data_IF_618410754987
#
_entry.id   IF_618410754987
#
_cell.length_a   1.000
_cell.length_b   1.000
_cell.length_c   1.000
_cell.angle_alpha   90.00
_cell.angle_beta   90.00
_cell.angle_gamma   90.00
#
_symmetry.space_group_name_H-M   'P 1'
#
loop_
_entity.id
_entity.type
_entity.pdbx_description
1 polymer ?
#
# COMPACT_ATOMS: atom_id res chain seq x y z
N UNK A 1 3.87 6.92 -28.69
CA UNK A 1 5.01 5.64 -27.87
C UNK A 1 4.88 4.66 -29.09
N UNK A 2 5.60 3.70 -29.51
CA UNK A 2 6.34 2.64 -30.48
C UNK A 2 6.03 1.45 -29.97
N UNK A 3 5.80 0.37 -30.64
CA UNK A 3 5.71 -0.93 -29.96
C UNK A 3 6.80 -1.70 -31.17
N UNK A 4 7.88 -2.07 -30.74
CA UNK A 4 8.78 -2.65 -31.51
C UNK A 4 8.04 -4.19 -31.71
N UNK A 5 8.55 -4.36 -32.91
CA UNK A 5 8.00 -5.58 -34.06
C UNK A 5 9.35 -6.85 -34.01
N UNK A 6 9.57 -7.92 -33.43
CA UNK A 6 10.53 -8.18 -33.81
C UNK A 6 10.28 -9.73 -34.49
N UNK A 7 10.77 -9.61 -35.54
CA UNK A 7 10.90 -10.92 -36.60
C UNK A 7 11.74 -12.04 -35.86
N UNK A 8 11.49 -12.79 -34.46
CA UNK A 8 12.12 -13.74 -34.32
C UNK A 8 13.67 -13.34 -33.52
N UNK A 9 14.74 -13.88 -33.71
CA UNK A 9 16.16 -13.59 -32.72
C UNK A 9 16.77 -12.70 -33.17
N UNK A 10 16.07 -11.96 -33.79
CA UNK A 10 17.06 -10.80 -34.71
C UNK A 10 16.92 -9.13 -33.73
N UNK A 11 17.96 -7.86 -33.65
CA UNK A 11 17.04 -6.63 -33.02
C UNK A 11 16.05 -6.25 -33.71
N UNK A 12 15.19 -5.89 -33.48
CA UNK A 12 13.76 -5.22 -33.92
C UNK A 12 14.42 -4.28 -34.59
N UNK A 13 14.16 -4.07 -35.80
CA UNK A 13 14.16 -2.89 -37.35
C UNK A 13 12.51 -1.77 -36.82
N UNK A 14 11.69 -2.42 -36.58
CA UNK A 14 10.55 -1.61 -36.86
C UNK A 14 9.19 -1.91 -35.82
N UNK A 15 8.59 -0.30 -35.61
CA UNK A 15 7.92 -0.60 -34.35
C UNK A 15 6.55 -0.19 -34.96
N UNK A 16 5.39 0.06 -34.61
CA UNK A 16 3.90 0.14 -35.05
C UNK A 16 3.72 1.28 -33.52
N UNK A 17 3.11 2.00 -34.34
CA UNK A 17 2.28 3.58 -33.70
C UNK A 17 1.45 3.07 -32.73
N UNK A 18 1.46 3.48 -31.69
CA UNK A 18 0.35 2.63 -30.38
C UNK A 18 -0.31 3.69 -30.00
N UNK A 19 0.75 5.42 -29.83
CA UNK A 19 -0.23 6.40 -29.06
C UNK A 19 0.67 7.87 -29.65
N UNK A 20 -0.15 8.51 -29.85
CA UNK A 20 -0.43 9.91 -30.34
C UNK A 20 -0.34 10.74 -29.77
N UNK A 21 0.41 12.07 -29.77
CA UNK A 21 0.06 13.51 -28.92
C UNK A 21 -1.44 13.97 -28.95
N UNK A 22 -2.33 13.89 -28.16
CA UNK A 22 -3.83 14.97 -27.76
C UNK A 22 -4.51 13.09 -28.23
N UNK A 23 -4.35 11.95 -28.18
CA UNK A 23 -4.92 11.18 -28.17
C UNK A 23 -6.21 11.32 -26.61
N UNK A 24 -7.61 10.89 -26.46
CA UNK A 24 -8.56 11.28 -26.18
C UNK A 24 -7.88 10.04 -24.60
N UNK A 25 -7.97 10.51 -23.89
CA UNK A 25 -8.50 9.52 -21.90
C UNK A 25 -9.33 8.88 -22.41
N UNK A 26 -9.42 7.29 -21.70
CA UNK A 26 -10.36 6.61 -21.39
C UNK A 26 -11.26 6.22 -23.26
N UNK A 27 -10.64 5.96 -24.29
CA UNK A 27 -10.90 6.11 -25.23
C UNK A 27 -10.49 5.02 -26.37
N UNK A 28 -10.61 3.72 -26.50
CA UNK A 28 -9.87 2.64 -26.93
C UNK A 28 -10.31 2.65 -28.53
N UNK A 29 -9.20 2.56 -28.95
CA UNK A 29 -8.98 2.46 -30.87
C UNK A 29 -8.12 0.81 -31.31
N UNK A 30 -9.17 0.59 -31.96
CA UNK A 30 -8.68 -0.66 -32.82
C UNK A 30 -7.51 -0.20 -34.22
N UNK A 31 -6.55 -0.58 -33.78
CA UNK A 31 -5.37 -0.63 -34.92
C UNK A 31 -5.66 -1.39 -36.12
N UNK A 32 -5.65 -1.29 -37.23
CA UNK A 32 -5.64 -1.84 -38.63
C UNK A 32 -4.80 -2.82 -38.82
N UNK A 33 -3.71 -2.43 -38.85
CA UNK A 33 -2.66 -4.40 -39.11
C UNK A 33 -3.14 -5.11 -38.22
N UNK A 34 -2.81 -5.87 -38.90
CA UNK A 34 -2.94 -7.95 -38.11
C UNK A 34 -1.26 -8.20 -37.97
N UNK A 35 -1.66 -8.87 -36.30
CA UNK A 35 0.00 -9.00 -35.94
C UNK A 35 -0.06 -10.67 -35.90
N UNK A 36 0.75 -11.77 -35.89
CA UNK A 36 0.95 -12.90 -34.94
C UNK A 36 1.76 -12.66 -33.56
N UNK A 37 0.90 -12.90 -32.93
CA UNK A 37 1.21 -13.17 -31.10
C UNK A 37 1.59 -14.47 -31.09
N UNK A 38 3.01 -14.98 -30.64
CA UNK A 38 3.92 -15.98 -29.98
C UNK A 38 3.24 -16.26 -28.49
N UNK A 39 2.64 -17.59 -28.26
CA UNK A 39 1.63 -18.13 -27.37
C UNK A 39 2.19 -18.97 -26.83
N UNK A 40 2.18 -19.24 -25.43
CA UNK A 40 2.22 -21.09 -24.98
C UNK A 40 4.04 -20.97 -24.63
N UNK A 41 4.68 -19.83 -25.19
CA UNK A 41 6.40 -19.22 -24.76
C UNK A 41 6.62 -17.77 -24.00
N UNK A 42 7.06 -17.75 -23.02
CA UNK A 42 7.84 -16.72 -22.72
C UNK A 42 8.14 -15.32 -23.93
N UNK A 43 7.44 -14.21 -24.01
CA UNK A 43 7.38 -12.74 -24.98
C UNK A 43 7.76 -12.03 -24.74
N UNK A 44 8.59 -10.87 -25.18
CA UNK A 44 8.92 -9.85 -24.74
C UNK A 44 8.28 -8.52 -25.41
N UNK A 45 7.66 -7.83 -25.34
CA UNK A 45 7.39 -6.74 -25.79
C UNK A 45 8.22 -5.06 -25.36
N UNK A 46 8.89 -4.99 -26.08
CA UNK A 46 9.49 -3.48 -26.02
C UNK A 46 9.35 -2.04 -26.31
N UNK A 47 8.81 -1.10 -25.66
CA UNK A 47 7.65 -0.10 -26.17
C UNK A 47 9.29 1.14 -26.44
N UNK A 48 8.98 1.88 -27.50
CA UNK A 48 9.71 3.44 -27.78
C UNK A 48 8.83 4.46 -27.07
N UNK A 49 10.18 5.14 -26.47
CA UNK A 49 9.25 6.47 -26.89
C UNK A 49 10.22 7.62 -27.17
N UNK A 50 9.83 8.75 -27.50
CA UNK A 50 10.32 9.64 -28.69
C UNK A 50 10.06 10.84 -28.59
N UNK A 51 10.79 12.52 -28.44
CA UNK A 51 10.20 13.63 -27.62
C UNK A 51 10.59 14.65 -29.17
N UNK A 52 10.75 13.52 -30.54
CA UNK A 52 10.66 14.02 -31.98
C UNK A 52 9.67 14.13 -32.31
N UNK A 53 9.08 15.49 -33.03
CA UNK A 53 7.49 14.60 -33.93
C UNK A 53 8.01 14.38 -34.84
N UNK A 54 7.35 13.11 -35.11
CA UNK A 54 7.27 11.91 -36.19
C UNK A 54 6.03 12.38 -36.62
N UNK A 55 5.75 12.28 -37.85
CA UNK A 55 3.92 12.38 -38.60
C UNK A 55 4.15 10.83 -38.61
N UNK A 56 3.31 10.28 -37.87
CA UNK A 56 2.93 8.99 -37.90
C UNK A 56 1.23 9.05 -37.12
N UNK A 57 0.38 8.04 -37.81
CA UNK A 57 -0.80 7.80 -37.43
C UNK A 57 -0.67 6.14 -36.40
N UNK A 58 -1.57 6.47 -35.92
CA UNK A 58 -2.44 4.76 -34.98
C UNK A 58 -2.21 3.94 -36.07
N UNK A 59 -1.34 2.82 -35.72
CA UNK A 59 -1.42 1.32 -36.57
C UNK A 59 -0.43 1.52 -37.97
N UNK A 60 0.50 3.00 -37.79
CA UNK A 60 1.57 2.99 -38.59
C UNK A 60 2.61 2.60 -38.63
N UNK A 61 3.73 1.55 -39.28
CA UNK A 61 4.87 0.94 -39.31
C UNK A 61 5.76 2.01 -39.41
N UNK A 62 7.03 1.71 -38.54
CA UNK A 62 7.80 3.07 -38.47
C UNK A 62 9.23 2.58 -38.60
N UNK A 63 10.21 2.54 -38.90
CA UNK A 63 11.45 1.95 -38.80
C UNK A 63 12.27 2.75 -37.16
N UNK A 64 12.73 2.14 -36.12
CA UNK A 64 13.62 2.39 -34.82
C UNK A 64 14.64 2.99 -35.15
N UNK A 65 14.41 4.27 -34.66
CA UNK A 65 15.62 5.41 -34.57
C UNK A 65 16.46 4.96 -33.27
N UNK A 66 17.57 5.07 -33.69
CA UNK A 66 18.74 5.01 -32.40
C UNK A 66 18.73 6.18 -31.30
N UNK A 67 18.20 6.86 -31.71
CA UNK A 67 17.63 8.13 -30.77
C UNK A 67 16.37 7.98 -30.13
N UNK A 68 15.59 7.22 -29.98
CA UNK A 68 14.74 7.21 -29.00
C UNK A 68 14.93 6.08 -27.81
N UNK A 69 14.31 6.70 -26.90
CA UNK A 69 14.57 5.85 -25.58
C UNK A 69 13.08 4.52 -25.34
N UNK A 70 14.31 3.41 -24.84
CA UNK A 70 13.60 2.08 -24.74
C UNK A 70 13.26 1.97 -23.01
N UNK A 71 12.03 1.82 -23.37
CA UNK A 71 11.17 1.85 -22.05
C UNK A 71 11.46 0.49 -21.12
N UNK A 72 11.51 0.02 -20.50
CA UNK A 72 11.43 -1.28 -19.93
C UNK A 72 10.58 -2.42 -20.54
N UNK A 73 11.10 -3.28 -21.04
CA UNK A 73 10.49 -4.44 -21.81
C UNK A 73 9.28 -5.01 -20.69
N UNK A 74 8.49 -5.55 -21.54
CA UNK A 74 7.53 -6.00 -21.21
C UNK A 74 7.77 -7.85 -21.43
N UNK A 75 8.25 -8.88 -20.16
CA UNK A 75 8.16 -10.34 -20.29
C UNK A 75 6.63 -10.83 -20.12
N UNK A 76 6.04 -11.25 -20.70
CA UNK A 76 4.76 -11.93 -20.77
C UNK A 76 4.45 -13.27 -21.07
N UNK A 77 3.84 -14.62 -20.90
CA UNK A 77 4.05 -15.57 -21.11
C UNK A 77 1.96 -15.80 -21.84
N UNK A 78 2.03 -15.72 -22.98
CA UNK A 78 -0.01 -15.88 -22.85
C UNK A 78 0.20 -17.34 -23.73
N UNK A 79 -0.90 -18.10 -22.43
CA UNK A 79 -1.19 -19.38 -22.93
C UNK A 79 -2.39 -19.27 -23.08
N UNK A 80 -2.45 -20.49 -24.52
CA UNK A 80 -3.99 -20.82 -24.99
C UNK A 80 -4.34 -21.72 -24.51
N UNK A 81 -5.84 -21.47 -24.39
CA UNK A 81 -6.53 -23.14 -23.55
C UNK A 81 -6.93 -24.37 -24.23
N UNK A 82 -7.04 -24.40 -25.47
CA UNK A 82 -7.41 -24.82 -26.80
C UNK A 82 -6.30 -26.32 -27.49
N UNK A 83 -5.10 -25.79 -27.54
CA UNK A 83 -4.20 -26.81 -28.21
C UNK A 83 -2.71 -26.33 -27.75
N UNK A 84 -1.56 -27.14 -27.07
CA UNK A 84 -0.47 -26.69 -26.21
C UNK A 84 0.69 -26.69 -28.12
N UNK A 85 -0.02 -27.14 -28.96
CA UNK A 85 0.98 -27.14 -30.11
C UNK A 85 0.56 -25.95 -30.74
N UNK A 86 0.05 -25.01 -30.27
CA UNK A 86 -0.19 -23.74 -30.81
C UNK A 86 0.85 -22.66 -30.52
N UNK A 87 1.42 -22.12 -31.34
CA UNK A 87 2.71 -21.09 -31.16
C UNK A 87 2.30 -19.59 -31.30
N UNK A 88 1.86 -20.03 -32.17
CA UNK A 88 1.27 -18.27 -32.85
C UNK A 88 -0.78 -18.32 -32.93
N UNK A 89 -0.83 -16.81 -32.56
CA UNK A 89 -1.92 -16.60 -32.85
C UNK A 89 -2.53 -15.35 -33.92
N UNK A 90 -3.25 -15.04 -34.52
CA UNK A 90 -3.37 -14.00 -35.34
C UNK A 90 -4.29 -13.34 -34.38
N UNK A 91 -3.93 -11.75 -34.35
CA UNK A 91 -4.71 -10.79 -33.39
C UNK A 91 -4.18 -9.31 -33.37
N UNK A 92 -5.50 -8.45 -33.76
CA UNK A 92 -5.43 -7.03 -33.62
C UNK A 92 -5.23 -6.09 -32.41
N UNK A 93 -4.27 -5.43 -32.25
CA UNK A 93 -4.20 -4.47 -31.00
C UNK A 93 -5.40 -3.67 -30.89
N UNK A 94 -5.77 -3.45 -29.52
CA UNK A 94 -6.53 -2.20 -28.89
C UNK A 94 -6.15 -1.38 -28.43
N UNK A 95 -6.07 -0.24 -27.99
CA UNK A 95 -4.95 1.01 -27.83
C UNK A 95 -5.83 2.09 -27.43
N UNK A 96 -5.33 1.92 -25.91
CA UNK A 96 -6.25 2.63 -25.08
C UNK A 96 -5.15 3.88 -23.45
N UNK A 97 -5.21 4.97 -23.56
CA UNK A 97 -4.70 5.89 -22.57
C UNK A 97 -5.35 6.19 -21.39
N UNK A 98 -5.43 5.68 -20.76
CA UNK A 98 -5.82 5.65 -19.54
C UNK A 98 -5.74 6.83 -18.57
N UNK A 99 -7.01 7.28 -17.56
CA UNK A 99 -6.99 8.80 -17.24
C UNK A 99 -5.85 9.55 -16.23
N UNK A 100 -5.23 8.08 -15.95
CA UNK A 100 -4.08 8.21 -15.24
C UNK A 100 -2.82 8.05 -16.36
N UNK A 101 -2.62 8.52 -17.63
CA UNK A 101 -2.00 9.01 -18.70
C UNK A 101 -1.32 7.53 -18.94
N UNK A 102 -1.56 6.18 -18.64
CA UNK A 102 -0.84 5.14 -18.88
C UNK A 102 -1.51 4.49 -20.08
N UNK A 103 -0.69 3.72 -21.10
CA UNK A 103 -0.78 3.01 -22.20
C UNK A 103 -1.35 1.43 -21.74
N UNK A 104 -2.36 1.35 -22.38
CA UNK A 104 -3.28 -0.16 -22.27
C UNK A 104 -3.29 -0.66 -24.23
N UNK A 105 -2.45 -1.94 -24.01
CA UNK A 105 -2.67 -2.58 -25.17
C UNK A 105 -3.55 -3.69 -24.68
N UNK A 106 -4.69 -3.92 -25.72
CA UNK A 106 -5.20 -5.20 -25.58
C UNK A 106 -4.86 -5.81 -27.37
N UNK A 107 -4.86 -7.35 -26.74
CA UNK A 107 -4.72 -8.49 -28.31
C UNK A 107 -6.27 -9.16 -28.37
N UNK A 108 -6.95 -9.21 -29.15
CA UNK A 108 -8.34 -9.28 -29.60
C UNK A 108 -8.00 -10.70 -30.93
N UNK A 109 -8.39 -11.59 -30.76
CA UNK A 109 -7.88 -12.72 -31.36
C UNK A 109 -8.90 -12.41 -32.58
N UNK A 110 -8.39 -13.18 -34.02
CA UNK A 110 -9.38 -13.03 -35.58
C UNK A 110 -9.82 -14.31 -35.22
N UNK A 111 -9.74 -15.61 -34.87
CA UNK A 111 -10.59 -16.48 -34.92
C UNK A 111 -11.49 -16.78 -33.43
N UNK A 112 -12.45 -17.37 -33.69
CA UNK A 112 -13.24 -17.35 -32.56
C UNK A 112 -13.31 -19.01 -31.93
N UNK A 113 -12.33 -19.98 -32.59
CA UNK A 113 -11.61 -20.94 -31.63
C UNK A 113 -10.95 -21.15 -30.61
N UNK A 114 -10.16 -19.90 -30.02
CA UNK A 114 -9.29 -19.94 -29.36
C UNK A 114 -10.33 -19.12 -28.40
N UNK A 115 -10.55 -19.75 -27.18
CA UNK A 115 -11.56 -18.93 -25.84
C UNK A 115 -9.91 -18.20 -24.95
N UNK A 116 -8.96 -17.05 -25.73
CA UNK A 116 -8.83 -16.32 -25.25
C UNK A 116 -9.76 -15.12 -24.35
N UNK A 117 -9.05 -15.43 -23.17
CA UNK A 117 -9.55 -13.50 -22.71
C UNK A 117 -8.99 -12.32 -23.38
N UNK A 118 -9.40 -11.47 -23.50
CA UNK A 118 -8.81 -10.54 -24.53
C UNK A 118 -7.84 -9.91 -23.29
N UNK A 119 -6.67 -10.40 -24.07
CA UNK A 119 -5.26 -10.29 -22.68
C UNK A 119 -4.85 -8.86 -23.24
N UNK A 120 -5.28 -7.72 -21.66
CA UNK A 120 -4.69 -6.73 -21.97
C UNK A 120 -3.34 -6.66 -21.17
N UNK A 121 -2.52 -5.90 -21.34
CA UNK A 121 -1.33 -5.59 -21.86
C UNK A 121 -1.41 -4.00 -20.85
N UNK A 122 -0.72 -3.41 -19.69
CA UNK A 122 -0.60 -1.96 -19.54
C UNK A 122 0.68 -1.78 -19.24
N UNK A 123 1.16 -0.39 -19.93
CA UNK A 123 2.29 -0.02 -20.17
C UNK A 123 2.17 1.18 -19.53
N UNK A 124 2.49 2.02 -18.85
CA UNK A 124 2.13 3.29 -18.39
C UNK A 124 3.19 3.95 -18.94
N UNK A 125 2.86 4.66 -20.03
CA UNK A 125 3.33 5.93 -20.51
C UNK A 125 3.08 7.11 -20.03
N UNK A 126 4.67 7.68 -19.75
CA UNK A 126 4.98 8.80 -18.48
C UNK A 126 4.92 8.33 -17.03
N UNK A 127 4.57 7.25 -16.53
CA UNK A 127 4.82 6.82 -15.41
C UNK A 127 4.92 5.51 -14.98
N UNK A 128 5.90 4.62 -15.70
CA UNK A 128 6.34 3.35 -15.94
C UNK A 128 5.66 2.49 -14.81
N UNK A 129 4.62 1.56 -15.38
CA UNK A 129 3.91 0.27 -14.34
C UNK A 129 5.22 -0.42 -14.23
N UNK A 130 5.72 -0.08 -13.98
CA UNK A 130 6.97 -0.60 -12.81
C UNK A 130 5.78 -1.79 -11.83
N UNK A 131 5.03 -3.05 -11.79
CA UNK A 131 4.32 -3.32 -11.04
C UNK A 131 4.70 -5.08 -11.04
N UNK A 132 5.07 -5.49 -10.10
CA UNK A 132 5.79 -6.62 -9.62
C UNK A 132 4.17 -8.12 -10.39
N UNK A 133 4.59 -8.63 -10.87
CA UNK A 133 3.89 -9.69 -11.99
C UNK A 133 4.09 -11.03 -11.02
N UNK A 134 2.68 -11.48 -10.32
CA UNK A 134 2.88 -12.71 -9.65
C UNK A 134 3.03 -13.89 -10.58
N UNK A 135 3.97 -14.50 -9.80
CA UNK A 135 4.39 -16.17 -10.31
C UNK A 135 3.43 -16.94 -9.28
N UNK A 136 2.46 -17.27 -9.95
CA UNK A 136 1.83 -18.75 -9.16
C UNK A 136 3.06 -19.96 -8.71
N UNK A 137 4.05 -19.97 -9.10
CA UNK A 137 5.25 -21.00 -9.07
C UNK A 137 6.10 -21.12 -7.72
N UNK A 138 5.27 -19.75 -7.50
CA UNK A 138 6.34 -19.36 -5.89
C UNK A 138 5.19 -19.34 -4.87
N UNK A 139 3.98 -20.25 -5.29
CA UNK A 139 2.97 -20.72 -4.28
C UNK A 139 3.76 -21.95 -3.70
N UNK A 140 3.79 -22.06 -2.33
CA UNK A 140 4.08 -23.32 -1.42
C UNK A 140 3.63 -24.65 -1.69
N UNK A 141 3.98 -25.97 -1.99
CA UNK A 141 2.84 -26.91 -2.26
C UNK A 141 2.10 -26.81 -1.14
N UNK A 142 1.43 -26.82 -0.15
CA UNK A 142 0.38 -26.21 1.00
C UNK A 142 -0.42 -25.48 0.82
N UNK A 143 -0.32 -24.86 -0.49
CA UNK A 143 -1.14 -23.91 -0.70
C UNK A 143 -2.49 -23.91 -0.69
N UNK A 144 -2.79 -24.86 -1.44
CA UNK A 144 -3.97 -26.03 -1.55
C UNK A 144 -4.95 -26.18 -0.41
N UNK A 145 -4.14 -26.64 0.97
CA UNK A 145 -4.64 -26.61 2.13
C UNK A 145 -5.26 -25.51 3.03
N UNK A 146 -4.47 -24.56 2.58
CA UNK A 146 -4.61 -22.87 2.81
C UNK A 146 -5.87 -22.31 2.48
N UNK A 147 -6.26 -22.41 0.95
CA UNK A 147 -7.30 -22.64 0.39
C UNK A 147 -8.43 -22.83 1.20
N UNK A 148 -7.99 -24.49 1.85
CA UNK A 148 -9.34 -25.12 2.18
C UNK A 148 -9.69 -24.92 3.40
N UNK A 149 -8.77 -24.71 4.35
CA UNK A 149 -9.08 -23.88 5.82
C UNK A 149 -9.51 -22.43 5.64
N UNK A 150 -9.05 -21.68 4.74
CA UNK A 150 -9.66 -20.59 4.51
C UNK A 150 -11.14 -20.82 4.14
N UNK A 151 -11.67 -21.65 3.22
CA UNK A 151 -12.75 -21.59 2.85
C UNK A 151 -13.67 -22.41 3.47
N UNK A 152 -13.11 -23.00 5.06
CA UNK A 152 -13.89 -23.90 6.03
C UNK A 152 -14.50 -22.83 7.12
N UNK A 153 -13.23 -21.56 6.84
CA UNK A 153 -13.54 -20.38 7.70
C UNK A 153 -14.47 -19.59 6.89
N UNK A 154 -14.12 -18.75 5.70
CA UNK A 154 -15.44 -17.79 5.36
C UNK A 154 -15.94 -18.51 4.33
N UNK A 155 -15.84 -19.39 3.71
CA UNK A 155 -16.65 -19.71 2.68
C UNK A 155 -18.16 -20.60 2.24
N UNK A 156 -18.80 -20.83 1.58
CA UNK A 156 -20.43 -20.87 2.10
C UNK A 156 -20.84 -21.72 3.51
N UNK A 157 -21.99 -21.46 3.45
CA UNK A 157 -22.40 -21.88 5.15
C UNK A 157 -22.57 -23.19 4.58
N UNK A 158 -22.27 -24.66 5.54
CA UNK A 158 -22.69 -26.03 5.29
C UNK A 158 -23.96 -26.19 6.25
N UNK A 159 -25.11 -26.31 5.74
CA UNK A 159 -26.70 -26.45 6.24
C UNK A 159 -25.94 -27.70 7.45
N UNK A 160 -26.57 -27.56 8.88
CA UNK A 160 -26.67 -28.56 9.79
C UNK A 160 -25.85 -28.89 11.16
N UNK A 161 -24.81 -27.39 11.44
CA UNK A 161 -23.59 -27.38 12.37
C UNK A 161 -24.62 -27.14 13.62
N UNK A 162 -24.77 -28.56 14.26
CA UNK A 162 -24.97 -27.81 16.11
C UNK A 162 -23.43 -27.75 16.46
N UNK A 163 -23.26 -26.69 17.48
CA UNK A 163 -22.46 -26.36 17.97
C UNK A 163 -21.73 -25.11 17.07
N UNK A 164 -21.81 -24.52 16.49
CA UNK A 164 -21.16 -23.40 15.44
C UNK A 164 -20.13 -22.31 16.40
N UNK A 165 -20.13 -21.74 17.37
CA UNK A 165 -19.12 -21.42 18.55
C UNK A 165 -17.74 -22.46 18.55
N UNK A 166 -18.14 -23.46 18.90
CA UNK A 166 -16.74 -24.41 19.27
C UNK A 166 -16.25 -24.96 17.51
N UNK A 167 -16.83 -24.90 16.50
CA UNK A 167 -16.19 -25.21 15.49
C UNK A 167 -15.63 -23.81 14.74
N UNK A 168 -16.16 -23.12 15.14
CA UNK A 168 -15.57 -21.87 14.88
C UNK A 168 -14.08 -21.61 15.19
N UNK A 169 -14.09 -21.65 16.44
CA UNK A 169 -12.62 -21.86 17.33
C UNK A 169 -11.89 -22.60 16.65
N UNK A 170 -12.04 -24.27 16.69
CA UNK A 170 -11.30 -25.01 15.66
C UNK A 170 -11.12 -24.21 14.09
N UNK A 171 -11.95 -24.37 13.69
CA UNK A 171 -11.64 -23.32 12.33
C UNK A 171 -10.84 -22.76 11.99
N UNK A 172 -10.67 -21.35 12.91
CA UNK A 172 -9.85 -20.42 13.10
C UNK A 172 -8.36 -20.68 13.09
N UNK A 173 -8.25 -21.58 14.38
CA UNK A 173 -6.66 -22.90 14.91
C UNK A 173 -6.42 -23.19 14.05
N UNK A 174 -7.26 -23.92 13.35
CA UNK A 174 -6.70 -25.06 12.02
C UNK A 174 -6.24 -23.55 10.74
N UNK A 175 -7.33 -22.41 10.32
CA UNK A 175 -6.96 -21.83 9.50
C UNK A 175 -5.01 -20.82 9.94
N UNK A 176 -5.04 -20.77 11.37
CA UNK A 176 -3.74 -19.91 11.68
C UNK A 176 -2.42 -21.22 11.78
N UNK A 177 -2.77 -22.15 11.91
CA UNK A 177 -1.78 -23.47 11.50
C UNK A 177 -1.19 -23.91 10.59
N UNK A 178 -2.49 -23.54 9.75
CA UNK A 178 -2.25 -23.65 8.14
C UNK A 178 -1.16 -22.75 7.11
N UNK A 179 -1.48 -21.47 7.71
CA UNK A 179 -0.87 -19.79 7.58
C UNK A 179 0.33 -20.17 7.95
N UNK A 180 0.94 -20.68 9.37
CA UNK A 180 2.09 -21.21 9.73
C UNK A 180 2.99 -22.11 8.91
N UNK A 181 2.49 -22.53 7.71
CA UNK A 181 3.30 -23.46 7.24
C UNK A 181 3.77 -22.73 6.14
N UNK A 182 3.14 -21.69 5.89
CA UNK A 182 3.69 -21.10 4.63
C UNK A 182 5.17 -19.86 5.23
N UNK A 183 5.46 -20.49 6.68
CA UNK A 183 6.60 -19.93 6.91
C UNK A 183 6.58 -18.51 7.71
N UNK A 184 7.44 -17.76 8.37
CA UNK A 184 7.57 -16.61 8.97
C UNK A 184 6.74 -15.43 8.35
N UNK A 185 5.84 -14.87 8.74
CA UNK A 185 4.97 -13.53 8.11
C UNK A 185 6.06 -12.30 7.23
N UNK A 186 7.60 -12.66 7.96
CA UNK A 186 8.28 -11.45 7.29
C UNK A 186 8.65 -12.46 6.13
N UNK A 187 8.73 -13.54 5.76
CA UNK A 187 9.25 -14.09 4.83
C UNK A 187 8.34 -14.31 3.23
N UNK A 188 6.88 -13.58 3.78
CA UNK A 188 6.05 -14.17 2.80
C UNK A 188 6.16 -13.12 1.75
N UNK A 189 6.58 -13.89 0.50
CA UNK A 189 6.78 -13.27 -0.78
C UNK A 189 5.29 -12.41 -1.11
N UNK A 190 5.48 -11.68 -2.34
CA UNK A 190 4.49 -10.82 -2.55
C UNK A 190 3.27 -11.48 -3.33
N UNK A 191 3.67 -12.65 -3.71
CA UNK A 191 2.68 -13.62 -4.47
C UNK A 191 2.17 -14.23 -3.45
N UNK A 192 2.68 -14.84 -2.44
CA UNK A 192 1.62 -15.15 -1.53
C UNK A 192 0.86 -14.16 -0.67
N UNK A 193 1.47 -13.10 -0.35
CA UNK A 193 0.50 -11.96 0.26
C UNK A 193 -0.90 -11.85 -0.64
N UNK A 194 -0.58 -10.80 -2.27
CA UNK A 194 -1.65 -11.19 -3.19
C UNK A 194 -2.59 -11.88 -3.41
N UNK A 195 -1.98 -13.67 -3.42
CA UNK A 195 -3.03 -14.61 -3.53
C UNK A 195 -3.45 -14.45 -2.48
N UNK A 196 -3.07 -14.70 -1.34
CA UNK A 196 -3.96 -14.00 0.15
C UNK A 196 -4.86 -13.20 0.09
N UNK A 197 -4.61 -11.93 -0.14
CA UNK A 197 -5.53 -11.01 -0.65
C UNK A 197 -6.45 -10.74 -1.64
N UNK A 198 -6.34 -11.53 -2.92
CA UNK A 198 -7.35 -12.39 -3.27
C UNK A 198 -8.46 -13.26 -2.90
N UNK A 199 -7.73 -14.10 -2.09
CA UNK A 199 -8.96 -15.40 -1.20
C UNK A 199 -9.89 -14.07 -0.06
N UNK A 200 -9.03 -13.79 0.43
CA UNK A 200 -9.76 -12.31 1.46
C UNK A 200 -10.90 -11.66 0.51
N UNK A 201 -10.40 -11.06 -0.21
CA UNK A 201 -11.37 -10.33 -1.51
C UNK A 201 -12.34 -11.06 -2.15
N UNK A 202 -12.56 -12.28 -2.47
CA UNK A 202 -13.20 -13.08 -3.40
C UNK A 202 -14.73 -13.26 -1.87
N UNK A 203 -14.13 -13.67 -0.53
CA UNK A 203 -15.11 -13.78 0.28
C UNK A 203 -15.23 -12.78 1.38
N UNK A 204 -15.01 -11.33 0.95
CA UNK A 204 -15.44 -9.93 1.55
C UNK A 204 -16.45 -10.64 2.90
N UNK A 205 -18.02 -10.27 1.93
CA UNK A 205 -19.09 -10.41 2.06
C UNK A 205 -19.42 -11.15 3.57
N UNK A 206 -18.30 -12.43 3.63
CA UNK A 206 -18.65 -13.14 5.15
C UNK A 206 -17.92 -12.66 6.31
N UNK A 207 -17.32 -11.73 6.37
CA UNK A 207 -15.97 -11.39 7.00
C UNK A 207 -17.16 -11.00 8.66
N UNK A 208 -18.07 -10.33 8.20
CA UNK A 208 -19.13 -9.85 8.94
C UNK A 208 -20.10 -11.17 10.02
N UNK A 209 -19.83 -12.09 10.12
CA UNK A 209 -20.35 -13.13 10.44
C UNK A 209 -20.14 -13.34 12.15
N UNK A 210 -19.14 -12.63 12.64
CA UNK A 210 -18.93 -12.58 14.24
C UNK A 210 -17.53 -11.46 14.27
N UNK A 211 -17.65 -10.70 15.46
CA UNK A 211 -16.61 -9.73 15.62
C UNK A 211 -14.95 -10.48 15.38
N UNK A 212 -15.14 -11.42 15.75
CA UNK A 212 -14.08 -12.07 15.60
C UNK A 212 -13.44 -12.88 14.34
N UNK A 213 -14.59 -12.61 13.27
CA UNK A 213 -14.41 -12.86 11.80
C UNK A 213 -13.79 -11.68 11.07
N UNK A 214 -14.51 -10.67 11.13
CA UNK A 214 -13.95 -9.48 11.12
C UNK A 214 -13.08 -8.62 11.62
N UNK A 215 -12.85 -8.59 13.01
CA UNK A 215 -11.48 -8.28 13.08
C UNK A 215 -10.11 -8.92 12.42
N UNK A 216 -10.18 -10.32 12.46
CA UNK A 216 -9.18 -11.28 11.88
C UNK A 216 -9.37 -10.94 10.11
N UNK A 217 -10.80 -10.94 9.68
CA UNK A 217 -10.28 -10.46 8.02
C UNK A 217 -9.52 -9.14 8.29
N UNK A 218 -10.25 -8.30 8.73
CA UNK A 218 -9.72 -6.82 7.98
C UNK A 218 -7.81 -6.99 8.73
N UNK A 219 -7.23 -7.56 9.99
CA UNK A 219 -6.33 -7.22 10.28
C UNK A 219 -5.26 -7.66 9.22
N UNK A 220 -5.75 -9.44 8.65
CA UNK A 220 -5.08 -10.16 7.43
C UNK A 220 -5.18 -9.56 6.33
N UNK A 221 -6.02 -8.77 5.69
CA UNK A 221 -6.20 -8.50 4.88
C UNK A 221 -5.46 -7.11 4.77
N UNK A 222 -5.36 -6.38 5.67
CA UNK A 222 -4.03 -5.02 5.85
C UNK A 222 -2.92 -5.18 5.85
N UNK A 223 -2.34 -6.79 5.98
CA UNK A 223 -1.31 -7.36 6.19
C UNK A 223 -0.72 -7.91 4.76
N UNK A 224 -1.57 -8.25 4.17
CA UNK A 224 -1.25 -9.01 2.79
C UNK A 224 -1.17 -7.83 1.60
N UNK A 225 -2.14 -6.64 1.82
CA UNK A 225 -2.27 -5.89 1.23
C UNK A 225 -1.03 -4.40 0.98
N UNK A 226 -0.50 -4.65 2.30
CA UNK A 226 1.00 -3.67 1.83
C UNK A 226 2.03 -3.82 0.89
N UNK A 227 2.49 -2.85 0.81
CA UNK A 227 2.19 -1.23 0.91
C UNK A 227 0.70 -0.77 0.49
N UNK A 228 -0.32 -1.56 -0.44
CA UNK A 228 -1.60 -1.20 -1.36
C UNK A 228 -0.95 -0.26 -2.59
N UNK A 229 -0.02 -0.99 -3.06
CA UNK A 229 0.08 -0.89 -4.39
C UNK A 229 2.07 -1.69 -5.07
N UNK A 230 2.23 -1.31 -6.24
CA UNK A 230 3.20 -2.02 -6.49
C UNK A 230 3.10 -3.20 -7.38
N UNK A 231 2.02 -3.89 -7.43
CA UNK A 231 1.56 -5.63 -8.00
C UNK A 231 0.40 -5.04 -8.99
N UNK A 232 0.86 -6.11 -10.12
CA UNK A 232 -0.40 -5.83 -10.85
C UNK A 232 -1.43 -6.27 -10.46
N UNK A 233 -2.75 -5.16 -10.85
CA UNK A 233 -4.25 -5.80 -9.90
C UNK A 233 -3.94 -5.45 -8.89
N UNK A 234 -3.16 -4.25 -7.94
CA UNK A 234 -3.97 -3.68 -6.84
C UNK A 234 -4.47 -2.92 -7.05
N UNK A 235 -4.49 -2.27 -8.14
CA UNK A 235 -5.65 -1.05 -8.99
C UNK A 235 -7.31 -1.74 -8.40
N UNK A 236 -7.87 -2.87 -8.80
CA UNK A 236 -8.53 -3.51 -9.30
C UNK A 236 -8.72 -4.00 -7.65
N UNK A 237 -7.75 -4.26 -6.46
CA UNK A 237 -7.79 -5.13 -4.94
C UNK A 237 -8.32 -3.52 -3.69
N UNK A 238 -7.70 -2.53 -4.34
CA UNK A 238 -7.85 -1.24 -4.01
C UNK A 238 -9.42 -0.86 -4.11
N UNK A 239 -10.10 -0.76 -5.29
CA UNK A 239 -11.48 -0.59 -5.38
C UNK A 239 -12.35 -1.87 -4.55
N UNK A 240 -12.21 -2.92 -4.09
CA UNK A 240 -13.04 -3.77 -3.39
C UNK A 240 -12.50 -3.03 -2.13
N UNK A 241 -11.35 -2.62 -1.56
CA UNK A 241 -11.28 -2.17 -0.08
C UNK A 241 -11.93 -0.93 -0.02
N UNK A 242 -12.58 -0.18 -1.42
CA UNK A 242 -12.67 1.63 -1.22
C UNK A 242 -14.08 0.79 -0.27
N UNK A 243 -14.98 -0.04 -1.28
CA UNK A 243 -16.29 -0.50 -1.18
C UNK A 243 -16.67 -0.82 0.77
N UNK A 244 -15.35 -1.81 1.08
CA UNK A 244 -14.83 -2.36 2.38
C UNK A 244 -15.19 -1.02 3.42
N UNK A 245 -14.29 0.09 3.37
CA UNK A 245 -13.79 1.09 3.67
C UNK A 245 -14.95 2.30 3.86
N UNK A 246 -16.21 2.19 2.89
CA UNK A 246 -17.34 3.07 2.57
C UNK A 246 -18.34 2.83 3.71
N UNK A 247 -18.32 1.57 3.89
CA UNK A 247 -19.09 1.03 5.60
C UNK A 247 -18.74 0.76 6.43
N UNK A 248 -18.94 1.18 8.02
CA UNK A 248 -18.39 1.12 8.93
C UNK A 248 -18.67 -0.42 9.12
N UNK A 249 -17.28 -1.13 10.45
CA UNK A 249 -17.47 -2.07 10.58
C UNK A 249 -18.66 -2.61 11.35
N UNK A 250 -18.91 -4.00 11.22
CA UNK A 250 -20.57 -4.49 11.71
C UNK A 250 -20.71 -4.82 12.77
N UNK A 251 -19.80 -4.50 14.06
CA UNK A 251 -19.33 -4.60 15.07
C UNK A 251 -18.30 -3.74 15.81
N UNK A 252 -18.64 -3.35 17.06
CA UNK A 252 -17.69 -1.82 17.76
C UNK A 252 -17.16 -2.27 18.56
N UNK A 253 -16.76 -4.21 18.79
CA UNK A 253 -15.36 -3.97 19.73
C UNK A 253 -14.10 -3.24 19.19
N UNK A 254 -13.13 -3.22 19.76
CA UNK A 254 -11.95 -2.44 19.91
C UNK A 254 -11.19 -2.94 18.75
N UNK A 255 -11.12 -4.54 18.85
CA UNK A 255 -10.10 -5.53 18.13
C UNK A 255 -10.62 -5.14 16.54
N UNK A 256 -12.13 -5.04 15.70
CA UNK A 256 -12.99 -4.90 14.55
C UNK A 256 -12.46 -3.12 14.51
N UNK A 257 -12.22 -2.16 15.11
CA UNK A 257 -11.76 -1.25 14.80
C UNK A 257 -10.43 -1.10 14.73
N UNK A 258 -9.87 -1.41 15.39
CA UNK A 258 -8.47 -1.80 15.46
C UNK A 258 -7.84 -2.11 13.86
N UNK A 259 -8.77 -3.27 13.42
CA UNK A 259 -8.36 -4.15 11.96
C UNK A 259 -8.70 -3.24 11.01
N UNK A 260 -9.82 -2.18 11.28
CA UNK A 260 -10.36 -1.55 9.88
C UNK A 260 -9.47 -0.33 10.36
N UNK A 261 -9.13 0.65 10.80
CA UNK A 261 -7.86 1.14 11.08
C UNK A 261 -6.62 0.65 10.42
N UNK A 262 -5.99 -0.36 10.83
CA UNK A 262 -4.75 -0.91 10.11
C UNK A 262 -4.98 -1.12 8.94
N UNK A 263 -6.21 -1.61 8.31
CA UNK A 263 -6.45 -1.75 6.58
C UNK A 263 -6.19 -0.42 6.24
N UNK A 264 -6.89 0.58 6.64
CA UNK A 264 -7.15 1.75 6.16
C UNK A 264 -5.39 2.25 6.08
N UNK A 265 -4.72 2.38 7.36
CA UNK A 265 -3.43 2.77 7.09
C UNK A 265 -2.29 1.96 6.05
N UNK A 266 -2.37 0.51 5.91
CA UNK A 266 -2.09 -0.11 5.16
C UNK A 266 -2.03 -0.10 3.39
N UNK A 267 -3.31 0.14 3.48
CA UNK A 267 -3.84 0.73 2.07
C UNK A 267 -3.82 2.13 1.41
N UNK A 268 -3.16 3.22 2.48
CA UNK A 268 -3.37 4.86 2.31
C UNK A 268 -2.31 5.03 0.65
N UNK A 269 -1.16 4.50 1.06
CA UNK A 269 -0.63 4.79 -0.06
C UNK A 269 -0.89 4.37 -1.51
N UNK A 270 -1.70 3.65 -1.72
CA UNK A 270 -2.58 3.54 -3.01
C UNK A 270 -3.70 3.94 -3.37
N UNK A 271 -4.37 4.53 -2.14
CA UNK A 271 -5.66 5.28 -2.48
C UNK A 271 -5.21 6.56 -2.52
N UNK A 272 -5.96 7.03 -3.61
CA UNK A 272 -6.02 8.55 -4.21
C UNK A 272 -6.34 9.78 -3.63
N UNK A 273 -5.98 10.78 -3.99
CA UNK A 273 -6.20 11.63 -2.95
C UNK A 273 -7.41 12.40 -2.61
N UNK A 274 -8.42 11.98 -3.01
CA UNK A 274 -9.47 12.46 -3.72
C UNK A 274 -10.03 11.33 -1.78
N UNK A 275 -10.23 9.44 -2.34
CA UNK A 275 -10.30 9.34 -1.80
C UNK A 275 -9.08 9.32 0.04
N UNK A 276 -8.73 9.88 0.17
CA UNK A 276 -7.59 9.68 1.64
C UNK A 276 -8.27 11.20 2.09
N UNK A 277 -8.89 12.06 1.17
CA UNK A 277 -9.42 13.24 1.82
C UNK A 277 -10.77 13.17 2.20
N UNK A 278 -11.53 12.17 1.86
CA UNK A 278 -13.08 11.48 1.93
C UNK A 278 -13.09 10.47 3.13
N UNK A 279 -12.10 9.75 3.85
CA UNK A 279 -11.85 9.55 4.29
C UNK A 279 -11.39 9.68 6.24
N UNK A 280 -10.67 11.00 5.77
CA UNK A 280 -10.28 11.81 6.78
C UNK A 280 -11.81 12.73 7.48
N UNK A 281 -12.27 13.44 6.25
CA UNK A 281 -13.51 14.27 6.48
C UNK A 281 -14.90 13.12 7.01
N UNK A 282 -15.01 12.04 6.99
CA UNK A 282 -15.90 11.08 7.20
C UNK A 282 -15.72 10.55 8.57
N UNK A 283 -14.94 11.21 9.20
CA UNK A 283 -14.27 10.49 10.50
C UNK A 283 -13.62 11.76 11.29
N UNK A 284 -13.80 13.00 11.22
CA UNK A 284 -13.22 13.87 11.31
C UNK A 284 -14.00 14.25 12.58
N UNK A 285 -15.45 13.76 12.52
CA UNK A 285 -15.80 14.22 14.07
C UNK A 285 -15.27 13.75 15.10
N UNK A 286 -15.42 12.40 15.35
CA UNK A 286 -14.95 11.28 15.98
C UNK A 286 -13.14 11.24 16.28
N UNK A 287 -12.65 11.60 15.17
CA UNK A 287 -11.22 12.09 15.68
C UNK A 287 -10.87 13.39 16.82
N UNK A 288 -11.85 14.31 16.08
CA UNK A 288 -11.58 15.81 17.53
C UNK A 288 -12.18 15.70 18.39
N UNK A 289 -13.11 15.00 18.67
CA UNK A 289 -13.89 14.58 20.00
C UNK A 289 -12.58 13.07 20.48
N UNK A 290 -11.98 12.64 20.00
CA UNK A 290 -10.74 11.90 20.58
C UNK A 290 -9.80 12.52 21.02
N UNK A 291 -9.35 13.39 20.28
CA UNK A 291 -8.05 14.14 20.25
C UNK A 291 -8.55 15.29 21.57
N UNK A 292 -9.44 15.88 21.44
CA UNK A 292 -9.94 16.56 22.80
C UNK A 292 -10.27 16.36 23.84
N UNK A 293 -10.49 14.87 23.65
CA UNK A 293 -10.64 13.97 25.34
C UNK A 293 -8.76 13.51 25.80
N UNK A 294 -8.37 13.10 24.56
CA UNK A 294 -6.99 12.85 25.31
C UNK A 294 -6.15 14.29 25.69
N UNK A 295 -6.44 15.08 25.45
CA UNK A 295 -5.81 16.90 25.29
C UNK A 295 -6.24 16.80 26.71
N UNK A 296 -7.21 16.44 27.14
CA UNK A 296 -7.98 16.92 28.60
C UNK A 296 -7.63 15.51 29.71
N UNK A 297 -7.49 14.16 29.22
CA UNK A 297 -6.82 13.00 29.87
C UNK A 297 -5.53 13.64 30.71
N UNK A 298 -4.80 14.04 29.52
CA UNK A 298 -3.32 15.06 29.63
C UNK A 298 -3.12 15.81 31.02
N UNK A 299 -4.31 16.89 31.12
CA UNK A 299 -4.12 17.23 31.87
C UNK A 299 -4.34 16.93 33.53
N UNK A 300 -5.06 16.05 33.31
CA UNK A 300 -5.46 15.85 35.08
C UNK A 300 -4.69 15.36 35.59
N UNK A 301 -4.54 15.32 36.76
CA UNK A 301 -3.74 14.71 37.55
C UNK A 301 -4.31 13.18 37.53
N UNK A 302 -3.45 11.95 37.78
CA UNK A 302 -3.97 10.75 38.10
C UNK A 302 -4.82 10.89 39.17
N UNK A 303 -6.15 10.44 39.22
CA UNK A 303 -6.91 10.40 40.76
C UNK A 303 -6.54 8.59 40.93
N UNK A 304 -5.81 8.70 42.50
CA UNK A 304 -5.34 7.57 42.98
C UNK A 304 -6.70 6.84 42.78
N UNK A 305 -6.19 5.27 41.97
CA UNK A 305 -7.53 4.04 42.15
C UNK A 305 -7.64 4.01 43.50
N UNK A 306 -9.11 3.94 43.58
CA UNK A 306 -9.91 3.60 44.69
C UNK A 306 -9.37 1.83 44.71
N UNK A 307 -8.26 1.18 45.85
CA UNK A 307 -8.26 -0.25 45.94
C UNK A 307 -9.17 -0.88 45.34
N UNK A 308 -9.59 -1.98 44.62
CA UNK A 308 -10.13 -3.20 44.48
C UNK A 308 -11.50 -2.31 43.46
N UNK A 309 -11.69 -1.40 43.04
CA UNK A 309 -12.56 -0.85 41.84
C UNK A 309 -12.23 -0.77 40.20
N UNK A 310 -12.65 -1.93 39.50
CA UNK A 310 -12.35 -1.22 38.02
C UNK A 310 -12.54 0.14 38.02
N UNK A 311 -12.36 0.62 37.16
CA UNK A 311 -12.80 2.41 36.43
C UNK A 311 -13.40 1.98 35.24
N UNK A 312 -14.97 1.59 35.77
CA UNK A 312 -16.13 1.77 35.00
C UNK A 312 -16.20 3.55 33.72
N UNK A 313 -15.69 3.11 32.90
CA UNK A 313 -16.11 3.89 31.88
C UNK A 313 -17.03 4.29 31.83
N UNK A 314 -17.47 5.18 31.47
CA UNK A 314 -18.50 6.46 30.99
C UNK A 314 -19.07 5.59 29.29
N UNK A 315 -20.14 5.58 29.39
CA UNK A 315 -20.51 5.01 27.53
C UNK A 315 -19.76 6.09 26.85
N UNK A 316 -19.59 7.45 26.85
CA UNK A 316 -18.75 8.15 25.40
C UNK A 316 -16.84 7.46 25.80
N UNK A 317 -16.68 7.19 27.01
CA UNK A 317 -14.93 6.62 27.23
C UNK A 317 -15.34 5.29 26.57
N UNK A 318 -16.00 4.84 26.56
CA UNK A 318 -16.07 3.41 25.80
C UNK A 318 -16.50 3.61 24.46
N UNK A 319 -17.26 4.01 24.14
CA UNK A 319 -17.32 4.03 22.38
C UNK A 319 -16.17 4.79 22.06
N UNK A 320 -15.27 5.91 22.53
CA UNK A 320 -13.80 6.08 22.15
C UNK A 320 -12.94 4.92 21.88
N UNK A 321 -12.86 4.38 23.32
CA UNK A 321 -11.81 3.36 23.17
C UNK A 321 -12.67 1.97 22.86
N UNK A 322 -13.54 1.66 21.77
CA UNK A 322 -13.53 0.95 21.30
C UNK A 322 -13.17 1.32 19.88
N UNK A 323 -13.01 2.01 19.59
CA UNK A 323 -12.53 2.75 18.13
C UNK A 323 -10.99 3.03 17.88
N UNK A 324 -10.67 2.36 19.40
CA UNK A 324 -9.16 1.56 18.77
C UNK A 324 -8.56 3.05 18.56
N UNK A 325 -8.40 3.93 19.31
CA UNK A 325 -7.81 5.31 19.33
C UNK A 325 -6.46 5.13 18.62
N UNK A 326 -5.27 4.15 19.20
CA UNK A 326 -3.60 4.35 19.05
C UNK A 326 -4.21 3.76 17.14
N UNK A 327 -4.85 2.69 16.78
CA UNK A 327 -5.05 2.35 15.51
C UNK A 327 -5.80 3.69 14.77
N UNK A 328 -6.02 4.27 15.04
CA UNK A 328 -7.14 5.40 14.32
C UNK A 328 -6.02 6.53 14.10
N UNK A 329 -5.16 7.11 15.32
CA UNK A 329 -3.79 8.62 15.12
C UNK A 329 -3.24 8.13 14.20
N UNK A 330 -2.90 6.34 13.86
CA UNK A 330 -1.85 5.81 12.81
C UNK A 330 -2.32 5.60 11.89
N UNK A 331 -3.31 5.57 11.24
CA UNK A 331 -4.49 5.70 10.08
C UNK A 331 -4.30 7.14 9.53
N UNK A 332 -4.65 7.60 10.60
CA UNK A 332 -4.91 9.04 9.86
C UNK A 332 -3.79 9.67 9.60
N UNK A 333 -2.54 9.65 10.65
CA UNK A 333 -1.46 10.08 10.20
C UNK A 333 -0.49 9.32 9.20
N UNK A 334 -0.99 8.19 8.15
CA UNK A 334 -0.43 7.59 7.12
C UNK A 334 -1.20 8.30 5.93
N UNK A 335 -2.24 9.16 6.02
CA UNK A 335 -3.00 10.04 4.93
C UNK A 335 -2.16 10.80 4.09
N UNK A 336 -1.24 10.60 3.73
CA UNK A 336 -0.50 11.47 3.17
C UNK A 336 -0.99 12.51 2.37
N UNK A 337 -1.96 12.56 1.44
CA UNK A 337 -2.51 14.03 0.95
C UNK A 337 -3.10 14.55 2.13
N UNK A 338 -4.13 14.46 2.80
CA UNK A 338 -4.03 15.34 4.18
C UNK A 338 -3.23 16.16 4.94
N UNK A 339 -2.12 15.86 4.60
CA UNK A 339 -0.65 16.38 5.21
C UNK A 339 -0.90 17.93 4.82
N UNK A 340 -0.87 18.99 6.11
CA UNK A 340 -0.43 20.22 6.07
C UNK A 340 -2.14 21.14 5.35
N UNK A 341 -3.19 20.27 5.19
CA UNK A 341 -4.60 20.73 5.04
C UNK A 341 -5.72 20.69 5.90
N UNK A 342 -5.24 20.34 7.45
CA UNK A 342 -5.89 19.64 7.97
C UNK A 342 -5.54 20.33 9.42
N UNK A 343 -6.17 20.32 10.31
CA UNK A 343 -6.09 20.73 12.09
C UNK A 343 -4.76 19.37 12.82
N UNK A 344 -5.18 17.85 12.11
CA UNK A 344 -4.92 17.34 12.78
C UNK A 344 -3.43 17.07 13.94
N UNK A 345 -2.23 17.62 12.56
CA UNK A 345 -0.99 17.89 12.97
C UNK A 345 -0.93 18.78 14.11
N UNK A 346 -1.65 19.93 14.43
CA UNK A 346 -1.48 21.12 15.23
C UNK A 346 -1.77 20.18 16.64
N UNK A 347 -3.05 19.37 16.39
CA UNK A 347 -3.39 18.99 17.77
C UNK A 347 -2.68 17.45 18.23
N UNK A 348 -1.78 16.97 16.59
CA UNK A 348 -0.57 16.01 17.12
C UNK A 348 -0.05 15.81 17.82
N UNK A 349 1.34 16.91 17.34
CA UNK A 349 2.08 18.10 18.41
C UNK A 349 1.65 17.88 19.81
N UNK A 350 -0.16 18.14 20.44
CA UNK A 350 0.21 18.78 21.59
C UNK A 350 -0.21 17.65 22.09
N UNK A 351 -0.27 16.06 21.70
CA UNK A 351 -0.52 15.25 22.37
C UNK A 351 1.03 14.38 22.87
N UNK A 352 2.54 14.86 22.53
CA UNK A 352 3.28 13.97 22.34
C UNK A 352 3.66 13.25 23.90
N UNK A 353 2.97 14.00 24.93
CA UNK A 353 2.79 13.34 26.53
C UNK A 353 1.82 13.14 26.62
N UNK A 354 0.88 12.74 26.30
CA UNK A 354 -0.51 12.06 26.74
C UNK A 354 -0.41 10.46 26.62
N UNK A 355 -0.79 10.08 27.22
CA UNK A 355 -0.95 8.78 28.30
C UNK A 355 -3.33 8.33 28.29
N UNK A 356 -3.59 7.84 27.92
CA UNK A 356 -5.03 7.70 27.95
C UNK A 356 -5.35 7.02 26.87
N UNK A 357 -6.09 5.97 26.81
CA UNK A 357 -7.22 4.96 26.17
C UNK A 357 -6.30 4.22 25.03
N UNK A 358 -5.00 3.81 25.71
CA UNK A 358 -4.16 2.79 24.65
C UNK A 358 -3.07 4.04 23.70
N UNK A 359 -3.63 5.05 23.68
CA UNK A 359 -2.11 5.93 22.99
C UNK A 359 -1.02 6.18 24.22
N UNK A 360 -0.38 6.18 23.98
CA UNK A 360 0.97 6.28 24.79
C UNK A 360 2.06 6.99 23.86
N UNK A 361 3.20 7.59 24.26
CA UNK A 361 4.36 8.66 23.73
C UNK A 361 4.44 7.89 22.88
N UNK A 362 4.92 6.55 22.15
CA UNK A 362 5.47 5.51 21.17
C UNK A 362 4.17 6.01 20.39
N UNK A 363 3.03 5.80 20.49
CA UNK A 363 2.44 5.86 18.81
C UNK A 363 1.74 7.15 18.52
N UNK A 364 1.94 8.14 19.82
CA UNK A 364 2.23 9.81 18.91
C UNK A 364 3.46 9.80 18.57
N UNK A 365 4.62 9.60 18.75
CA UNK A 365 6.32 9.79 18.44
C UNK A 365 6.39 9.16 16.64
N UNK A 366 5.73 7.52 16.66
CA UNK A 366 5.20 7.10 15.45
C UNK A 366 4.91 7.60 14.33
N UNK A 367 3.49 8.13 14.78
CA UNK A 367 2.52 9.06 13.95
C UNK A 367 3.25 10.06 13.31
N UNK A 368 4.12 10.94 14.42
CA UNK A 368 5.05 12.66 14.19
C UNK A 368 5.73 12.09 13.14
N UNK A 369 6.48 10.70 13.08
CA UNK A 369 7.45 10.43 12.63
C UNK A 369 6.90 10.21 10.61
N UNK A 370 5.68 10.29 10.27
CA UNK A 370 4.63 9.89 9.30
C UNK A 370 4.92 11.35 9.11
N UNK A 371 3.85 12.23 9.88
CA UNK A 371 3.77 13.49 9.68
C UNK A 371 4.70 15.07 9.40
N UNK A 372 5.61 14.35 9.80
CA UNK A 372 6.77 15.65 9.47
C UNK A 372 7.81 14.82 8.41
N UNK A 373 7.87 13.44 7.64
CA UNK A 373 7.96 13.05 6.55
C UNK A 373 8.53 13.88 5.50
N UNK A 374 9.14 14.36 4.97
CA UNK A 374 9.40 15.61 3.94
C UNK A 374 8.89 14.38 2.44
N UNK A 375 9.13 13.80 2.18
CA UNK A 375 8.69 12.61 1.29
C UNK A 375 7.50 12.09 1.27
N UNK A 376 6.63 11.59 -0.31
CA UNK A 376 5.53 11.29 -0.07
C UNK A 376 6.21 9.63 -0.03
N UNK A 377 4.94 8.65 0.34
CA UNK A 377 5.17 7.22 0.35
C UNK A 377 5.32 6.44 -1.36
N UNK A 378 5.02 7.21 -1.87
CA UNK A 378 5.07 6.99 -3.41
C UNK A 378 5.76 7.88 -4.46
N UNK A 379 7.05 7.38 -4.78
CA UNK A 379 7.73 8.57 -5.49
C UNK A 379 7.25 9.01 -6.86
N UNK A 380 6.70 10.48 -6.85
CA UNK A 380 6.48 10.95 -8.07
C UNK A 380 5.23 11.49 -7.94
N UNK A 381 4.83 11.28 -6.87
CA UNK A 381 3.39 11.60 -6.28
C UNK A 381 3.54 13.27 -6.37
N UNK A 382 2.38 13.86 -7.05
CA UNK A 382 2.70 15.37 -7.68
C UNK A 382 1.30 16.16 -6.12
N UNK A 383 0.68 15.15 -5.67
CA UNK A 383 -0.41 15.94 -5.27
C UNK A 383 -0.17 16.14 -3.28
N UNK A 384 0.94 15.15 -3.51
CA UNK A 384 1.58 15.26 -1.81
C UNK A 384 2.07 16.61 -1.65
N UNK A 385 1.92 17.18 -0.56
CA UNK A 385 2.68 18.46 0.14
C UNK A 385 3.17 18.38 1.60
N UNK A 386 4.11 18.61 1.36
CA UNK A 386 4.81 18.72 3.22
C UNK A 386 4.27 19.23 3.94
N UNK A 387 4.56 19.76 4.99
CA UNK A 387 4.21 20.59 6.30
C UNK A 387 5.70 21.40 5.87
N UNK A 388 5.45 22.58 5.96
CA UNK A 388 6.15 23.79 6.15
C UNK A 388 7.83 23.02 7.09
N UNK A 389 9.09 23.59 6.60
CA UNK A 389 10.46 23.17 7.22
C UNK A 389 10.51 24.00 8.18
N UNK A 390 9.31 25.35 8.51
CA UNK A 390 9.62 26.48 10.05
C UNK A 390 8.82 25.21 10.88
N UNK A 391 7.98 24.83 10.75
CA UNK A 391 6.83 23.97 11.55
C UNK A 391 7.70 22.88 11.93
N UNK A 392 8.08 21.91 11.10
CA UNK A 392 8.92 20.82 11.47
C UNK A 392 10.08 21.26 12.33
N UNK A 393 11.34 22.29 11.91
CA UNK A 393 12.12 22.47 12.03
C UNK A 393 11.94 22.71 14.21
N UNK A 394 10.98 23.56 14.20
CA UNK A 394 10.55 24.04 15.66
C UNK A 394 10.15 22.51 16.37
N UNK A 395 9.29 21.36 15.88
CA UNK A 395 8.99 20.34 16.52
C UNK A 395 10.10 19.32 16.63
N UNK A 396 11.42 19.32 16.21
CA UNK A 396 12.34 18.54 15.85
C UNK A 396 13.41 19.22 17.12
N UNK A 397 13.06 20.37 17.53
CA UNK A 397 14.20 21.05 18.16
C UNK A 397 13.75 21.01 19.93
N UNK A 398 12.55 20.61 20.07
CA UNK A 398 11.78 20.36 20.66
C UNK A 398 11.65 18.62 21.08
N UNK A 399 11.92 17.55 20.45
CA UNK A 399 11.91 16.35 20.41
C UNK A 399 13.69 16.31 20.85
N UNK A 400 14.97 17.05 20.77
CA UNK A 400 15.94 17.06 20.97
C UNK A 400 16.05 17.00 22.41
N UNK A 401 14.74 17.89 22.97
CA UNK A 401 14.81 17.81 24.65
C UNK A 401 14.54 16.53 25.12
N UNK A 402 13.84 15.26 24.63
CA UNK A 402 13.30 14.56 24.94
C UNK A 402 14.61 13.38 25.19
N UNK A 403 14.31 12.21 25.86
CA UNK A 403 15.11 11.17 26.12
C UNK A 403 14.52 9.65 24.88
N UNK A 404 15.73 9.70 24.02
CA UNK A 404 15.20 8.82 22.91
C UNK A 404 15.71 7.53 23.03
N UNK A 405 16.19 7.00 24.19
CA UNK A 405 16.54 5.94 24.82
C UNK A 405 15.11 5.30 25.41
N UNK A 406 14.25 6.31 26.06
CA UNK A 406 12.87 6.02 26.50
C UNK A 406 11.68 6.09 25.42
N UNK A 407 12.06 6.39 24.36
CA UNK A 407 10.82 7.26 23.15
C UNK A 407 11.60 6.81 21.77
N UNK A 408 12.52 5.72 21.51
CA UNK A 408 13.13 5.82 19.96
C UNK A 408 12.24 6.20 19.06
N UNK A 409 11.41 6.11 18.86
CA UNK A 409 10.41 6.63 18.10
C UNK A 409 10.49 8.02 17.59
N UNK A 410 10.77 8.56 18.47
CA UNK A 410 11.19 10.39 18.64
C UNK A 410 12.42 10.45 17.62
N UNK A 411 13.90 9.84 17.77
CA UNK A 411 14.86 9.80 17.26
C UNK A 411 14.51 9.17 15.51
N UNK A 412 13.40 8.21 15.75
CA UNK A 412 12.97 7.61 14.12
C UNK A 412 12.21 8.98 13.43
N UNK A 413 11.74 9.60 13.96
CA UNK A 413 10.77 10.79 13.87
C UNK A 413 11.56 11.97 12.86
N UNK A 414 12.49 12.30 14.20
CA UNK A 414 13.77 13.36 13.93
C UNK A 414 14.88 12.73 12.58
N UNK A 415 14.53 11.61 12.21
CA UNK A 415 15.73 11.38 11.17
C UNK A 415 14.75 11.48 9.77
N UNK A 416 13.33 11.01 10.16
CA UNK A 416 12.89 11.48 8.76
C UNK A 416 12.68 12.92 8.30
N UNK A 417 12.87 13.78 9.58
CA UNK A 417 12.12 15.25 9.01
C UNK A 417 13.72 15.76 9.07
N UNK A 418 14.67 15.32 8.98
CA UNK A 418 16.13 16.02 8.75
C UNK A 418 16.61 15.05 7.30
N UNK A 419 16.24 13.87 6.62
CA UNK A 419 16.47 13.80 5.49
C UNK A 419 17.22 14.75 4.68
N UNK A 420 18.45 14.48 3.52
CA UNK A 420 18.57 15.25 2.87
C UNK A 420 17.49 15.42 1.76
N UNK A 421 17.32 16.26 1.08
CA UNK A 421 16.20 17.53 0.21
C UNK A 421 16.37 17.65 -0.35
N UNK A 422 15.94 17.64 -1.73
CA UNK A 422 16.94 18.37 -2.90
C UNK A 422 15.86 20.02 -3.73
N UNK A 423 15.15 20.04 -2.64
CA UNK A 423 14.47 21.24 -2.85
C UNK A 423 14.82 21.56 -1.39
N UNK A 424 15.26 23.19 -1.43
CA UNK A 424 15.78 23.70 -0.55
C UNK A 424 14.76 24.31 0.32
N UNK A 425 13.39 24.93 0.09
CA UNK A 425 12.50 25.15 0.59
C UNK A 425 11.53 24.23 1.67
N UNK A 426 11.97 22.94 0.98
CA UNK A 426 11.69 21.71 1.78
C UNK A 426 12.66 21.29 3.16
N UNK A 427 13.29 21.46 2.46
CA UNK A 427 15.36 21.11 3.46
C UNK A 427 15.07 21.88 4.71
N UNK A 428 15.60 20.93 5.86
CA UNK A 428 15.49 21.33 7.10
C UNK A 428 16.86 21.49 7.36
N UNK A 429 17.30 22.63 8.46
CA UNK A 429 18.54 23.40 8.22
C UNK A 429 19.70 22.56 8.10
N UNK A 430 21.10 22.76 7.88
CA UNK A 430 21.97 22.03 8.04
C UNK A 430 22.62 21.07 9.53
N UNK A 431 22.56 22.35 10.29
CA UNK A 431 22.72 22.34 11.44
C UNK A 431 22.18 21.45 12.58
N UNK A 432 21.18 21.50 12.35
CA UNK A 432 19.36 20.82 12.78
C UNK A 432 19.75 19.21 12.53
N UNK A 433 20.25 19.00 11.44
CA UNK A 433 21.04 17.67 10.81
C UNK A 433 21.56 16.95 11.88
N UNK A 434 22.82 18.10 12.08
CA UNK A 434 24.04 17.65 12.25
C UNK A 434 23.69 17.50 13.84
N UNK A 435 22.82 17.93 14.49
CA UNK A 435 22.23 17.98 16.12
C UNK A 435 21.55 16.68 16.14
N UNK A 436 20.71 16.66 14.96
CA UNK A 436 19.86 15.01 15.22
C UNK A 436 21.24 14.13 15.08
N UNK A 437 21.79 13.56 13.83
CA UNK A 437 22.78 12.76 13.80
C UNK A 437 23.79 12.30 15.59
N UNK A 438 24.10 13.58 15.99
CA UNK A 438 24.53 13.31 17.36
C UNK A 438 24.18 12.71 18.29
N UNK A 439 22.78 13.13 18.41
CA UNK A 439 21.72 12.89 19.29
C UNK A 439 21.26 11.58 18.92
N UNK A 440 21.35 10.46 18.13
CA UNK A 440 21.15 8.93 17.72
C UNK A 440 22.20 8.69 17.95
N UNK A 441 23.88 9.12 17.82
CA UNK A 441 24.46 8.25 18.11
C UNK A 441 24.73 8.78 20.18
N UNK A 442 24.39 9.24 20.43
CA UNK A 442 24.79 9.73 22.07
C UNK A 442 23.61 8.44 22.42
N UNK A 443 22.77 8.51 21.83
CA UNK A 443 21.54 7.90 22.34
C UNK A 443 21.47 5.98 22.23
N UNK A 444 22.46 5.89 21.48
CA UNK A 444 22.90 4.34 20.59
C UNK A 444 22.05 3.55 19.78
N UNK A 445 21.00 4.78 19.31
CA UNK A 445 20.29 4.38 17.98
C UNK A 445 20.55 3.38 16.95
N UNK A 446 19.81 3.04 16.18
CA UNK A 446 20.37 2.02 15.02
C UNK A 446 21.22 3.03 14.28
N UNK A 447 22.10 2.65 13.34
CA UNK A 447 23.14 3.46 12.13
C UNK A 447 22.31 3.09 10.58
N UNK A 448 21.57 2.48 10.73
CA UNK A 448 20.60 2.84 9.50
C UNK A 448 19.41 4.07 9.85
N UNK A 449 19.52 4.13 11.04
CA UNK A 449 18.22 6.02 11.01
C UNK A 449 19.25 7.05 10.48
N UNK A 450 20.73 7.09 10.93
CA UNK A 450 21.52 7.95 10.61
C UNK A 450 22.11 8.12 8.90
N UNK A 451 22.46 6.59 8.70
CA UNK A 451 22.73 6.17 7.47
C UNK A 451 21.53 7.17 6.26
N UNK A 452 20.42 6.80 6.93
CA UNK A 452 19.65 7.35 5.80
C UNK A 452 18.71 8.77 6.07
N UNK A 453 19.52 9.58 6.82
CA UNK A 453 19.74 10.81 6.85
C UNK A 453 20.43 11.56 5.78
N UNK A 454 22.00 10.64 5.38
CA UNK A 454 22.59 11.20 5.13
C UNK A 454 22.27 10.69 2.92
N UNK A 455 21.85 9.24 3.24
CA UNK A 455 21.87 8.62 1.98
C UNK A 455 20.24 8.38 1.52
N UNK A 456 19.62 9.14 0.56
CA UNK A 456 18.13 8.97 0.68
C UNK A 456 18.00 7.26 -0.25
N UNK A 457 19.08 6.77 -0.75
CA UNK A 457 18.65 5.70 -0.96
C UNK A 457 18.77 4.37 -0.04
N UNK A 458 19.05 4.70 0.84
CA UNK A 458 18.81 3.72 2.62
C UNK A 458 17.49 4.41 2.97
N UNK A 459 16.69 5.16 2.15
CA UNK A 459 15.71 5.45 2.89
C UNK A 459 14.49 4.03 2.97
N UNK A 460 14.76 2.57 2.47
CA UNK A 460 14.54 1.60 2.43
C UNK A 460 14.05 1.03 3.96
N UNK A 461 15.18 0.99 4.66
CA UNK A 461 15.18 0.42 6.37
C UNK A 461 14.47 1.65 7.08
N UNK A 462 14.07 3.09 6.57
CA UNK A 462 13.25 3.78 7.24
C UNK A 462 11.44 3.77 7.05
N UNK A 463 11.02 3.03 5.74
CA UNK A 463 10.10 3.07 5.34
C UNK A 463 9.51 1.65 6.04
N UNK A 464 10.42 0.49 5.97
CA UNK A 464 9.95 -0.79 6.62
C UNK A 464 9.78 -0.24 8.23
N UNK A 465 10.53 0.53 8.79
CA UNK A 465 10.13 0.87 10.78
C UNK A 465 8.75 1.53 10.76
N UNK A 466 8.36 2.54 9.45
CA UNK A 466 7.46 3.19 9.42
C UNK A 466 5.88 2.30 9.00
N UNK A 467 6.45 1.09 8.35
CA UNK A 467 5.29 0.02 8.01
C UNK A 467 5.13 -0.38 9.48
N UNK A 468 5.84 -0.49 10.63
CA UNK A 468 5.54 -1.21 11.64
C UNK A 468 5.68 -2.79 11.76
N UNK A 469 6.36 -3.32 10.49
CA UNK A 469 7.01 -4.84 10.40
C UNK A 469 8.19 -4.79 11.21
N UNK A 470 8.94 -4.20 11.66
CA UNK A 470 10.03 -4.30 12.25
C UNK A 470 9.63 -4.28 13.50
N UNK A 471 10.56 -5.19 14.67
CA UNK A 471 10.20 -5.19 16.03
C UNK A 471 10.47 -4.12 16.93
N UNK A 472 9.78 -3.93 18.05
CA UNK A 472 10.16 -3.09 18.89
C UNK A 472 11.82 -2.76 18.94
N UNK A 473 12.20 -1.71 19.48
CA UNK A 473 13.41 -1.36 20.08
C UNK A 473 13.79 -2.39 20.72
N UNK A 474 15.11 -3.03 21.11
CA UNK A 474 15.25 -3.71 22.09
C UNK A 474 14.82 -5.42 22.00
N UNK A 475 13.92 -5.66 20.81
CA UNK A 475 13.46 -7.10 20.62
C UNK A 475 14.14 -7.65 19.30
N UNK A 476 15.04 -9.09 19.68
CA UNK A 476 15.34 -9.98 19.17
C UNK A 476 14.66 -10.89 18.99
N UNK A 477 14.59 -11.53 17.64
CA UNK A 477 13.85 -12.87 17.31
C UNK A 477 15.14 -13.56 17.89
N UNK A 478 15.45 -14.56 18.55
CA UNK A 478 16.08 -15.78 19.03
C UNK A 478 15.88 -16.47 17.93
#
# INVERSE_FOLDING_TARGET
>A
LFLALSGGEQTATQAVCVTVKGMPEAESFELAPEFHLAVNRPVQFSLYSTTKKINAQLGDLVDIDSQWSQLPAMQVQIDVASDESIQEVAVRLITEVTIVGALQLQFKAMSNTLKMPDTLLEFAGRSGAAGVRLNKKHLPHTWPEVVEAFENVYGAKKAGQQNQAKNDKEAFAQLRKKLDTLGSRSDWNITICRSLADLFLKWRKNRRRSARHESFWLTQLAYVIRPGYGVVGDINRLEYIRDILETPPAYHEHDVWFGWWTLVRRAAGGLDATYQQWLFETHEAKLKSLMDFLQQAGKSKPKPAKKGAKPTLSKKEQDLKNRAPEAMLRAIASLDHIRGRSWFEEKLFKLLKVEAMGVNQQVIAWCLGLVVNQYPQIQGDTEFTPLSSAVVTEQVKLWLGENWQQCPELGLASSFAVQNHPDETIALPEDLRKEVIKKLDNSKLPVSWKESITDSSSSAALSDALAGDSLPHGLRIG
#
